data_IF_306635076462
#
_entry.id   IF_306635076462
#
_cell.length_a   1.000
_cell.length_b   1.000
_cell.length_c   1.000
_cell.angle_alpha   90.00
_cell.angle_beta   90.00
_cell.angle_gamma   90.00
#
_symmetry.space_group_name_H-M   'P 1'
#
loop_
_entity.id
_entity.type
_entity.pdbx_description
1 polymer ?
#
# COMPACT_ATOMS: atom_id res chain seq x y z
N UNK A 1 -12.26 6.75 -14.20
CA UNK A 1 -12.33 5.42 -14.47
C UNK A 1 -10.51 5.28 -14.92
N UNK A 2 -10.32 3.85 -13.67
CA UNK A 2 -9.00 3.63 -13.69
C UNK A 2 -8.44 3.03 -15.00
N UNK A 3 -7.28 3.49 -15.46
CA UNK A 3 -6.79 3.42 -16.44
C UNK A 3 -5.74 1.55 -16.60
N UNK A 4 -5.20 0.76 -17.26
CA UNK A 4 -4.72 -0.08 -17.00
C UNK A 4 -3.25 0.59 -16.29
N UNK A 5 -2.87 1.31 -16.76
CA UNK A 5 -1.75 1.46 -16.16
C UNK A 5 -1.47 2.16 -14.68
N UNK A 6 -2.56 2.45 -14.56
CA UNK A 6 -3.08 2.77 -13.25
C UNK A 6 -3.63 1.83 -11.95
N UNK A 7 -4.03 0.53 -12.75
CA UNK A 7 -3.96 -0.66 -11.95
C UNK A 7 -3.09 -1.48 -11.71
N UNK A 8 -1.91 -1.06 -12.26
CA UNK A 8 -0.87 -1.56 -12.52
C UNK A 8 0.39 -1.15 -11.60
N UNK A 9 -0.12 0.42 -11.56
CA UNK A 9 0.64 0.85 -10.27
C UNK A 9 -0.07 0.57 -8.47
N UNK A 10 -1.36 0.83 -8.98
CA UNK A 10 -1.71 0.43 -7.98
C UNK A 10 -1.72 -0.82 -6.60
N UNK A 11 -1.46 -2.08 -7.92
CA UNK A 11 -1.10 -3.47 -7.33
C UNK A 11 -0.24 -3.08 -6.86
N UNK A 12 1.28 -2.57 -7.75
CA UNK A 12 2.80 -2.44 -7.62
C UNK A 12 2.81 -1.60 -5.93
N UNK A 13 1.54 -0.47 -5.66
CA UNK A 13 1.79 -0.13 -4.35
C UNK A 13 0.93 -0.94 -3.63
N UNK A 14 0.22 -1.46 -3.67
CA UNK A 14 -0.15 -2.51 -2.21
C UNK A 14 0.69 -3.49 -2.27
N UNK A 15 2.08 -4.04 -2.74
CA UNK A 15 3.09 -5.10 -2.79
C UNK A 15 4.01 -4.07 -2.07
N UNK A 16 4.00 -2.98 -2.03
CA UNK A 16 5.16 -1.82 -1.86
C UNK A 16 5.05 -1.24 -0.31
N UNK A 17 3.66 -1.34 -0.30
CA UNK A 17 2.98 -1.49 1.44
C UNK A 17 3.41 -2.47 1.86
N UNK A 18 3.42 -3.68 1.44
CA UNK A 18 3.77 -4.80 2.45
C UNK A 18 5.31 -4.99 2.36
N UNK A 19 5.56 -4.64 1.67
CA UNK A 19 7.16 -4.49 1.92
C UNK A 19 7.59 -3.86 2.56
N UNK A 20 7.00 -2.39 2.90
CA UNK A 20 7.62 -1.80 3.51
C UNK A 20 7.25 -2.32 5.12
N UNK A 21 6.05 -2.75 5.32
CA UNK A 21 5.60 -3.41 6.41
C UNK A 21 6.95 -4.13 7.11
N UNK A 22 7.36 -5.18 6.44
CA UNK A 22 8.18 -5.99 7.07
C UNK A 22 10.01 -5.68 6.82
N UNK A 23 9.87 -4.43 6.23
CA UNK A 23 11.23 -3.50 6.54
C UNK A 23 10.80 -2.94 7.57
N UNK A 24 10.21 -2.89 8.83
CA UNK A 24 9.79 -2.17 9.73
C UNK A 24 9.78 -0.28 9.55
N UNK A 25 9.35 -0.02 8.15
CA UNK A 25 8.17 1.56 7.92
C UNK A 25 7.58 1.64 8.37
N UNK A 26 6.86 2.88 9.39
CA UNK A 26 6.08 3.33 9.86
C UNK A 26 4.64 3.63 8.56
N UNK A 27 3.27 3.76 9.26
CA UNK A 27 2.36 3.65 8.70
C UNK A 27 2.55 5.16 8.09
N UNK A 28 3.00 5.51 6.80
CA UNK A 28 3.05 6.92 6.34
C UNK A 28 2.42 7.13 4.96
N UNK A 29 1.55 7.24 4.24
CA UNK A 29 1.06 7.49 2.88
C UNK A 29 1.68 8.20 2.37
N UNK A 30 2.25 8.86 3.04
CA UNK A 30 3.33 9.93 2.45
C UNK A 30 4.30 8.79 1.52
N UNK A 31 4.99 8.19 2.15
CA UNK A 31 6.35 7.41 1.21
C UNK A 31 5.77 7.08 -0.04
N UNK A 32 4.94 6.02 -0.23
CA UNK A 32 4.57 6.27 -2.08
C UNK A 32 4.58 7.70 -3.04
N UNK A 33 4.59 8.88 -2.21
CA UNK A 33 4.07 10.15 -2.68
C UNK A 33 5.71 10.44 -3.60
N UNK A 34 6.83 9.68 -2.67
CA UNK A 34 7.81 10.32 -3.25
C UNK A 34 8.60 9.44 -4.25
N UNK A 35 7.71 8.24 -4.37
CA UNK A 35 7.78 7.57 -6.09
C UNK A 35 7.22 7.65 -6.85
N UNK A 36 5.96 8.18 -6.35
CA UNK A 36 4.89 8.20 -7.68
C UNK A 36 4.30 9.86 -8.11
N UNK A 37 5.06 10.56 -7.24
CA UNK A 37 4.90 12.02 -7.45
C UNK A 37 4.49 12.55 -8.53
N UNK A 38 4.67 12.17 -9.91
CA UNK A 38 4.32 12.30 -11.14
C UNK A 38 2.49 12.34 -11.12
N UNK A 39 1.78 11.83 -11.10
CA UNK A 39 0.61 11.48 -10.97
C UNK A 39 0.32 12.66 -10.58
N UNK A 40 -1.37 13.08 -11.11
CA UNK A 40 -2.26 13.92 -10.54
C UNK A 40 -2.96 13.35 -8.74
N UNK A 41 -3.60 14.28 -8.54
CA UNK A 41 -4.02 14.07 -7.33
C UNK A 41 -4.68 12.84 -6.87
N UNK A 42 -5.84 12.70 -7.48
CA UNK A 42 -6.75 11.39 -7.91
C UNK A 42 -6.18 10.38 -7.95
N UNK A 43 -4.84 10.56 -8.76
CA UNK A 43 -4.31 8.91 -8.73
C UNK A 43 -3.29 8.63 -7.61
N UNK A 44 -2.43 10.06 -7.52
CA UNK A 44 -2.12 9.39 -5.88
C UNK A 44 -2.91 9.69 -4.85
N UNK A 45 -4.17 9.67 -4.48
CA UNK A 45 -5.04 8.99 -3.63
C UNK A 45 -4.96 7.48 -3.63
N UNK A 46 -5.14 6.87 -5.05
CA UNK A 46 -5.56 5.75 -4.88
C UNK A 46 -4.07 4.96 -4.89
N UNK A 47 -3.01 5.69 -5.11
CA UNK A 47 -1.67 4.95 -4.90
C UNK A 47 -1.64 4.71 -3.25
N UNK A 48 -1.67 6.06 -2.40
CA UNK A 48 -1.42 5.81 -1.06
C UNK A 48 -2.74 5.15 -0.40
N UNK A 49 -3.35 4.94 -1.04
CA UNK A 49 -4.84 4.16 -0.40
C UNK A 49 -4.32 2.40 -0.37
N UNK A 50 -3.83 2.12 -1.63
CA UNK A 50 -3.13 0.88 -2.06
C UNK A 50 -2.29 0.12 -1.03
N UNK A 51 -1.31 1.39 -1.10
CA UNK A 51 0.19 1.12 -0.10
C UNK A 51 -0.38 1.17 1.25
N UNK A 52 -1.42 1.67 1.89
CA UNK A 52 -1.93 1.95 3.30
C UNK A 52 -2.44 0.00 3.31
N UNK A 53 -3.62 -0.15 2.71
CA UNK A 53 -4.06 -1.15 2.19
C UNK A 53 -3.20 -2.65 3.07
N UNK A 54 -2.20 -2.64 1.46
CA UNK A 54 -1.36 -3.58 1.74
C UNK A 54 -0.23 -3.42 3.20
N UNK A 55 0.06 -2.30 3.77
CA UNK A 55 0.83 -2.44 4.78
C UNK A 55 -0.24 -2.81 6.00
N UNK A 56 -1.27 -2.35 6.12
CA UNK A 56 -2.44 -2.73 6.91
C UNK A 56 -2.75 -4.34 7.15
N UNK A 57 -2.78 -4.86 5.85
CA UNK A 57 -3.59 -5.95 5.48
C UNK A 57 -2.25 -7.06 6.52
N UNK A 58 -0.65 -6.76 6.38
CA UNK A 58 0.11 -7.45 6.46
C UNK A 58 0.43 -7.49 8.38
N UNK A 59 0.07 -5.95 8.74
CA UNK A 59 -0.23 -5.72 10.16
C UNK A 59 -1.09 -6.39 10.87
N UNK A 60 -2.67 -6.62 9.93
CA UNK A 60 -3.49 -7.19 10.88
C UNK A 60 -3.22 -8.86 10.71
N UNK A 61 -2.73 -9.57 9.79
CA UNK A 61 -1.96 -10.79 9.89
C UNK A 61 -0.94 -11.36 10.79
N UNK A 62 0.17 -9.98 10.64
CA UNK A 62 0.86 -10.17 12.07
C UNK A 62 0.34 -10.41 13.38
N UNK A 63 -0.88 -9.31 13.89
CA UNK A 63 -1.46 -8.99 14.63
C UNK A 63 -2.72 -10.60 15.50
N UNK A 64 -2.16 -11.16 14.84
CA UNK A 64 -3.58 -12.17 14.66
C UNK A 64 -2.66 -13.29 15.36
N UNK A 65 -3.40 -14.11 16.40
CA UNK A 65 -2.93 -15.04 16.98
C UNK A 65 -2.49 -16.01 16.39
N UNK A 66 -1.79 -17.13 17.30
CA UNK A 66 -1.61 -18.10 15.49
C UNK A 66 -1.96 -19.52 15.36
N UNK A 67 -2.58 -19.10 14.16
CA UNK A 67 -3.42 -20.47 13.95
C UNK A 67 -4.81 -20.06 14.42
N UNK A 68 -5.01 -18.96 14.57
CA UNK A 68 -6.62 -18.39 14.79
C UNK A 68 -7.22 -17.42 13.66
N UNK A 69 -8.37 -18.24 13.10
CA UNK A 69 -8.88 -16.82 12.31
C UNK A 69 -9.53 -16.36 12.63
N UNK A 70 -9.44 -14.98 11.91
CA UNK A 70 -9.88 -13.77 12.25
C UNK A 70 -11.39 -13.77 12.60
#
# INVERSE_FOLDING_TARGET
MITRTLGNKVIAACEHGKMDFYAGAPRDPKTPLNVYRDLSEIEQAYIMGAWTEGWDNEALMQALPDGSPA
#
